data_IF_547533317355
#
_entry.id   IF_547533317355
#
_cell.length_a   1.000
_cell.length_b   1.000
_cell.length_c   1.000
_cell.angle_alpha   90.00
_cell.angle_beta   90.00
_cell.angle_gamma   90.00
#
_symmetry.space_group_name_H-M   'P 1'
#
loop_
_entity.id
_entity.type
_entity.pdbx_description
1 polymer ?
#
# COMPACT_ATOMS: atom_id res chain seq x y z
N UNK A 1 32.72 -2.22 -3.40
CA UNK A 1 32.02 -3.32 -2.31
C UNK A 1 32.25 -1.56 -1.10
N UNK A 2 30.92 -1.46 -0.50
CA UNK A 2 31.03 -1.12 1.26
C UNK A 2 31.19 0.08 2.12
N UNK A 3 30.52 0.72 1.15
CA UNK A 3 31.40 2.34 1.77
C UNK A 3 30.18 2.88 2.57
N UNK A 4 28.89 2.98 1.76
CA UNK A 4 27.42 3.71 2.59
C UNK A 4 27.17 2.65 3.51
N UNK A 5 27.10 1.21 3.04
CA UNK A 5 26.16 0.14 3.75
C UNK A 5 27.10 0.10 5.15
N UNK A 6 28.16 0.58 5.35
CA UNK A 6 28.97 0.43 6.28
C UNK A 6 28.41 1.93 7.96
N UNK A 7 28.43 3.02 7.17
CA UNK A 7 28.05 4.21 7.30
C UNK A 7 26.48 4.65 8.10
N UNK A 8 25.31 3.42 7.62
CA UNK A 8 24.30 3.32 7.76
C UNK A 8 24.13 2.45 8.79
N UNK A 9 24.84 1.48 9.07
CA UNK A 9 24.93 0.61 10.33
C UNK A 9 25.81 1.34 11.26
N UNK A 10 26.71 1.70 11.25
CA UNK A 10 27.27 2.19 12.09
C UNK A 10 26.37 3.49 12.83
N UNK A 11 26.27 4.10 11.74
CA UNK A 11 24.58 5.39 13.02
C UNK A 11 23.64 4.51 14.08
N UNK A 12 23.11 3.30 13.09
CA UNK A 12 22.29 2.59 13.79
C UNK A 12 22.87 1.73 15.01
N UNK A 13 24.07 1.27 14.67
CA UNK A 13 24.36 0.67 16.32
C UNK A 13 24.46 1.62 17.74
N UNK A 14 24.65 3.04 17.32
CA UNK A 14 25.21 4.05 17.91
C UNK A 14 24.08 4.09 18.63
N UNK A 15 22.51 4.87 17.91
CA UNK A 15 21.34 4.87 18.43
C UNK A 15 20.69 3.97 18.70
N UNK A 16 20.42 2.84 18.10
CA UNK A 16 19.78 1.57 18.85
C UNK A 16 20.46 0.37 19.53
N UNK A 17 20.80 0.85 21.05
CA UNK A 17 21.54 0.10 22.06
C UNK A 17 20.99 -1.09 22.35
N UNK A 18 22.13 -2.43 22.17
CA UNK A 18 22.18 -3.57 22.39
C UNK A 18 20.63 -3.93 23.76
N UNK A 19 20.82 -3.40 24.79
CA UNK A 19 20.26 -3.48 25.50
C UNK A 19 18.22 -3.07 25.60
N UNK A 20 18.02 -2.57 24.35
CA UNK A 20 16.68 -2.30 23.33
C UNK A 20 15.86 -4.12 23.57
N UNK A 21 15.05 -3.87 23.88
CA UNK A 21 14.16 -5.01 23.28
C UNK A 21 13.88 -4.85 22.07
N UNK A 22 13.76 -6.23 21.75
CA UNK A 22 13.95 -6.42 19.86
C UNK A 22 14.62 -5.40 19.30
N UNK A 23 16.10 -5.37 19.81
CA UNK A 23 17.04 -4.46 19.46
C UNK A 23 17.27 -5.01 17.98
N UNK A 24 17.00 -6.06 17.74
CA UNK A 24 17.35 -6.57 16.14
C UNK A 24 16.20 -5.69 15.36
N UNK A 25 15.52 -6.25 15.41
CA UNK A 25 14.19 -5.60 14.57
C UNK A 25 14.29 -3.92 14.40
N UNK A 26 14.55 -3.10 15.64
CA UNK A 26 14.54 -2.04 15.38
C UNK A 26 16.31 -1.51 14.78
N UNK A 27 17.32 -2.09 14.94
CA UNK A 27 18.36 -1.90 14.36
C UNK A 27 18.16 -1.97 12.79
N UNK A 28 17.31 -3.47 12.43
CA UNK A 28 16.98 -2.97 10.81
C UNK A 28 15.86 -2.35 10.30
N UNK A 29 14.89 -1.86 10.93
CA UNK A 29 14.11 -1.09 10.93
C UNK A 29 14.85 0.89 10.26
N UNK A 30 16.11 0.78 11.19
CA UNK A 30 16.74 1.98 11.41
C UNK A 30 17.56 2.06 10.02
N UNK A 31 18.51 1.03 10.11
CA UNK A 31 19.22 0.62 8.42
C UNK A 31 18.69 0.76 7.40
N UNK A 32 17.28 0.10 6.92
CA UNK A 32 16.64 0.49 6.00
C UNK A 32 15.98 2.00 5.54
N UNK A 33 15.47 2.54 6.96
CA UNK A 33 15.25 4.05 6.90
C UNK A 33 16.07 5.26 6.76
N UNK A 34 17.33 5.10 7.31
CA UNK A 34 18.57 6.06 7.34
C UNK A 34 19.09 5.45 6.00
N UNK A 35 19.18 4.56 5.19
CA UNK A 35 19.63 4.20 3.45
C UNK A 35 18.40 4.93 2.67
N UNK A 36 17.32 5.13 3.11
CA UNK A 36 15.65 5.30 2.12
C UNK A 36 16.14 6.64 1.94
N UNK A 37 16.40 7.41 3.21
CA UNK A 37 16.19 9.37 3.30
C UNK A 37 17.75 9.23 2.69
N UNK A 38 18.54 8.58 3.21
CA UNK A 38 19.93 8.90 2.69
C UNK A 38 20.12 8.56 0.69
N UNK A 39 19.20 7.86 0.15
CA UNK A 39 18.70 7.81 -1.12
C UNK A 39 18.23 8.91 -1.76
N UNK A 40 17.09 9.12 -1.13
CA UNK A 40 16.29 10.35 -1.61
C UNK A 40 16.89 11.77 -1.64
N UNK A 41 18.00 12.17 -0.59
CA UNK A 41 18.69 13.17 -0.43
C UNK A 41 19.51 13.19 -1.58
N UNK A 42 20.51 11.83 -1.76
CA UNK A 42 21.79 11.90 -2.27
C UNK A 42 21.62 12.08 -4.18
N UNK A 43 20.60 11.08 -4.32
CA UNK A 43 20.52 10.62 -5.53
C UNK A 43 18.88 11.30 -6.63
N UNK A 44 18.40 12.45 -5.11
CA UNK A 44 17.51 12.95 -5.50
C UNK A 44 17.15 14.38 -5.14
N UNK A 45 18.15 15.30 -4.54
CA UNK A 45 17.25 16.25 -3.77
C UNK A 45 17.65 17.45 -5.29
N UNK A 46 18.01 17.20 -6.23
CA UNK A 46 18.26 18.30 -7.31
C UNK A 46 17.31 18.19 -8.44
N UNK A 47 16.53 16.84 -8.56
CA UNK A 47 16.67 16.17 -9.59
C UNK A 47 14.70 15.54 -9.80
N UNK A 48 14.20 16.03 -8.02
CA UNK A 48 12.93 15.60 -7.76
C UNK A 48 12.20 17.22 -7.83
N UNK A 49 10.67 17.21 -7.78
CA UNK A 49 10.32 18.34 -7.62
C UNK A 49 10.19 18.03 -5.77
N UNK A 50 9.39 19.44 -5.24
CA UNK A 50 8.69 19.05 -3.98
C UNK A 50 7.23 18.65 -3.98
N UNK A 51 7.19 17.66 -4.56
CA UNK A 51 5.98 17.05 -4.65
C UNK A 51 6.36 15.48 -4.58
N UNK A 52 7.01 15.32 -5.43
CA UNK A 52 7.92 13.80 -5.39
C UNK A 52 8.60 13.48 -4.13
N UNK A 53 9.24 14.36 -3.06
CA UNK A 53 9.86 14.03 -2.48
C UNK A 53 8.61 14.06 -1.29
N UNK A 54 7.53 14.61 -1.43
CA UNK A 54 6.26 14.53 -0.59
C UNK A 54 6.14 13.22 -0.37
N UNK A 55 5.41 12.72 -1.78
CA UNK A 55 4.78 11.44 -2.45
C UNK A 55 6.40 9.96 -1.08
N UNK A 56 7.34 10.35 -1.78
CA UNK A 56 8.47 9.68 -0.68
C UNK A 56 8.35 9.12 0.55
N UNK A 57 8.50 10.73 1.51
CA UNK A 57 8.46 10.92 2.44
C UNK A 57 7.12 10.36 3.31
N UNK A 58 5.74 10.67 2.69
CA UNK A 58 4.69 9.64 2.78
C UNK A 58 4.11 8.44 3.00
N UNK A 59 5.16 7.85 1.74
CA UNK A 59 5.70 6.21 1.40
C UNK A 59 6.36 6.07 2.71
N UNK A 60 7.29 6.72 2.89
CA UNK A 60 8.26 6.32 4.30
C UNK A 60 7.74 6.67 5.34
N UNK A 61 6.81 6.62 5.57
CA UNK A 61 5.91 7.25 6.92
C UNK A 61 4.83 6.20 7.14
N UNK A 62 4.21 5.54 6.02
CA UNK A 62 3.53 4.83 5.89
C UNK A 62 4.37 3.48 6.50
N UNK A 63 5.49 3.10 5.53
CA UNK A 63 6.50 1.85 5.69
C UNK A 63 7.27 1.71 7.67
N UNK A 64 7.18 2.89 7.55
CA UNK A 64 7.74 3.12 9.30
C UNK A 64 6.56 2.63 9.92
N UNK A 65 5.41 3.16 9.94
CA UNK A 65 4.56 2.71 10.87
C UNK A 65 4.31 1.11 10.42
N UNK A 66 4.29 0.65 9.78
CA UNK A 66 4.24 -0.63 9.19
C UNK A 66 5.07 -1.41 10.01
N UNK A 67 6.38 -1.42 9.82
CA UNK A 67 7.45 -1.86 10.47
C UNK A 67 7.35 -2.32 11.94
N UNK A 68 7.35 -0.93 12.59
CA UNK A 68 7.07 -0.82 13.99
C UNK A 68 5.34 -1.51 14.76
N UNK A 69 4.65 -1.65 14.14
CA UNK A 69 3.50 -2.42 14.36
C UNK A 69 3.47 -3.62 14.13
N UNK A 70 4.55 -4.30 13.53
CA UNK A 70 4.82 -5.71 13.74
C UNK A 70 5.89 -6.35 14.56
N UNK A 71 6.28 -5.51 15.53
CA UNK A 71 7.15 -5.60 16.68
C UNK A 71 6.28 -6.27 18.13
N UNK A 72 6.45 -6.99 18.52
CA UNK A 72 5.46 -7.78 19.11
C UNK A 72 5.19 -6.50 20.33
N UNK A 73 5.97 -6.01 20.90
CA UNK A 73 6.24 -5.11 21.87
C UNK A 73 6.82 -4.06 21.57
N UNK A 74 6.20 -2.26 20.53
CA UNK A 74 7.07 -1.71 20.33
C UNK A 74 7.24 -0.65 21.41
N UNK A 75 8.10 -0.43 21.45
CA UNK A 75 8.72 0.47 22.71
C UNK A 75 8.62 2.26 22.50
N UNK A 76 8.44 2.11 21.18
CA UNK A 76 8.17 3.50 20.22
C UNK A 76 7.35 3.36 19.37
N UNK A 77 6.75 4.69 18.80
CA UNK A 77 5.89 5.04 17.86
C UNK A 77 7.07 5.29 16.70
N UNK A 78 6.18 5.52 15.46
CA UNK A 78 6.56 6.26 14.23
C UNK A 78 7.49 7.15 14.66
N UNK A 79 6.94 8.32 15.07
CA UNK A 79 7.43 9.91 15.24
C UNK A 79 8.04 9.56 16.25
N UNK A 80 8.21 8.77 17.29
CA UNK A 80 9.42 8.69 18.64
C UNK A 80 10.76 8.35 18.02
N UNK A 81 10.51 7.03 16.92
CA UNK A 81 11.61 6.58 16.35
C UNK A 81 12.50 7.45 15.58
N UNK A 82 11.60 8.27 14.62
CA UNK A 82 12.05 9.28 13.94
C UNK A 82 12.64 10.32 14.77
N UNK A 83 12.16 10.89 15.44
CA UNK A 83 12.70 11.80 16.54
C UNK A 83 14.16 11.51 17.08
N UNK A 84 14.27 10.33 17.81
CA UNK A 84 15.47 9.99 18.01
C UNK A 84 16.48 9.42 16.87
N UNK A 85 16.28 9.49 15.79
CA UNK A 85 17.22 9.32 14.42
C UNK A 85 17.49 10.35 14.05
N UNK A 86 16.83 11.72 14.31
CA UNK A 86 17.49 13.04 14.10
C UNK A 86 17.77 13.70 14.80
N UNK A 87 17.97 13.64 16.02
CA UNK A 87 18.19 14.18 17.55
C UNK A 87 19.77 13.61 17.35
N UNK A 88 20.30 12.46 16.84
CA UNK A 88 21.75 11.98 17.13
C UNK A 88 22.86 12.43 16.66
N UNK A 89 22.68 13.80 16.70
CA UNK A 89 23.48 15.17 16.96
C UNK A 89 24.79 14.65 15.37
N UNK A 90 26.31 14.44 15.99
CA UNK A 90 27.15 14.76 15.13
C UNK A 90 27.51 13.26 14.52
N UNK A 91 26.90 12.44 14.69
CA UNK A 91 27.05 10.87 13.90
C UNK A 91 25.78 10.66 13.31
N UNK A 92 24.91 11.51 12.88
CA UNK A 92 23.64 12.07 11.26
C UNK A 92 24.34 12.38 10.54
N UNK A 93 24.69 10.78 9.36
CA UNK A 93 25.36 11.20 8.08
C UNK A 93 23.97 11.59 7.35
N UNK A 94 22.59 11.77 7.45
CA UNK A 94 21.26 12.23 6.96
C UNK A 94 20.63 13.49 7.40
N UNK A 95 20.55 13.97 5.85
CA UNK A 95 19.29 15.12 6.05
C UNK A 95 18.38 14.73 6.40
N UNK A 96 17.76 14.19 7.20
CA UNK A 96 16.32 13.31 8.24
C UNK A 96 15.26 14.65 7.66
N UNK A 97 15.99 16.12 7.46
CA UNK A 97 14.65 17.26 8.15
C UNK A 97 13.85 17.24 6.30
N UNK A 98 14.37 16.78 5.10
CA UNK A 98 13.52 16.33 3.99
C UNK A 98 12.11 15.91 4.52
N UNK A 99 11.97 15.30 5.44
CA UNK A 99 10.87 13.99 5.82
C UNK A 99 10.26 14.70 6.65
N UNK A 100 10.24 15.69 7.10
CA UNK A 100 9.81 15.92 8.67
C UNK A 100 8.92 16.02 8.76
N UNK A 101 8.18 17.39 7.65
CA UNK A 101 6.56 17.65 7.94
C UNK A 101 5.68 16.36 7.74
N UNK A 102 6.71 15.01 6.94
CA UNK A 102 5.16 14.22 7.08
C UNK A 102 5.61 12.93 7.46
N UNK A 103 6.35 12.59 8.55
CA UNK A 103 6.47 11.35 9.46
C UNK A 103 6.07 11.69 10.72
N UNK A 104 4.76 11.04 10.55
CA UNK A 104 3.41 11.12 11.67
C UNK A 104 3.35 9.87 12.36
N UNK A 105 2.41 9.89 13.57
CA UNK A 105 1.91 8.17 13.83
C UNK A 105 0.67 8.26 12.96
N UNK A 106 0.47 7.01 12.64
CA UNK A 106 -0.78 6.77 11.75
C UNK A 106 -1.69 5.94 12.83
N UNK A 107 -2.56 6.88 12.75
CA UNK A 107 -4.21 6.41 13.95
C UNK A 107 -4.47 5.00 12.93
N UNK A 108 -5.14 3.81 13.72
CA UNK A 108 -5.62 2.58 12.64
C UNK A 108 -6.20 2.92 11.65
N UNK A 109 -7.20 3.55 11.82
CA UNK A 109 -8.35 4.06 10.41
C UNK A 109 -7.70 4.30 8.94
N UNK A 110 -6.17 5.62 9.26
CA UNK A 110 -5.76 5.84 8.32
C UNK A 110 -4.42 4.77 7.71
N UNK A 111 -4.14 4.21 8.99
CA UNK A 111 -2.97 3.08 8.39
C UNK A 111 -3.99 2.25 7.70
N UNK A 112 -5.17 1.37 8.12
CA UNK A 112 -5.58 0.52 6.97
C UNK A 112 -6.11 1.21 5.98
N UNK A 113 -6.61 2.10 6.02
CA UNK A 113 -6.80 2.80 4.50
C UNK A 113 -5.62 3.35 3.45
N UNK A 114 -4.35 3.23 3.64
CA UNK A 114 -2.90 3.58 3.03
C UNK A 114 -2.71 1.82 3.55
N UNK A 115 -2.51 0.87 4.08
CA UNK A 115 -2.31 -0.37 3.92
C UNK A 115 -2.87 -0.99 2.25
N UNK A 116 -4.47 -0.43 2.76
CA UNK A 116 -5.32 -1.15 1.40
C UNK A 116 -4.84 -1.09 0.53
N UNK A 117 -4.91 0.28 0.34
CA UNK A 117 -4.64 0.96 -1.02
C UNK A 117 -2.68 0.78 -1.23
N UNK A 118 -1.60 0.63 -0.86
CA UNK A 118 -0.63 0.16 -0.85
C UNK A 118 -0.65 -1.16 -1.78
N UNK A 119 -1.04 -2.21 -0.78
CA UNK A 119 -1.35 -3.80 -1.37
C UNK A 119 -2.36 -3.10 -2.86
N UNK A 120 -3.22 -2.36 -3.21
CA UNK A 120 -3.91 -2.47 -4.46
C UNK A 120 -2.54 -2.10 -5.30
N UNK A 121 -2.10 -0.81 -4.86
CA UNK A 121 -0.91 -0.65 -6.28
C UNK A 121 0.13 -1.25 -6.70
N UNK A 122 0.58 -1.98 -5.22
CA UNK A 122 1.70 -2.92 -5.26
C UNK A 122 1.39 -3.88 -6.55
N UNK A 123 0.05 -4.95 -6.56
CA UNK A 123 -0.18 -5.58 -7.02
C UNK A 123 -0.50 -4.76 -8.12
N UNK A 124 -1.25 -4.17 -8.01
CA UNK A 124 -1.15 -3.09 -9.57
C UNK A 124 0.44 -3.44 -10.41
N UNK A 125 1.52 -2.81 -9.66
CA UNK A 125 2.66 -2.85 -10.33
C UNK A 125 3.62 -3.87 -10.96
N UNK A 126 3.08 -5.21 -10.01
CA UNK A 126 3.46 -6.38 -10.29
C UNK A 126 3.11 -7.00 -11.24
N UNK A 127 1.76 -6.75 -11.85
CA UNK A 127 1.10 -7.17 -13.28
C UNK A 127 1.82 -6.70 -14.24
N UNK A 128 1.96 -4.96 -13.71
CA UNK A 128 2.69 -3.82 -15.39
C UNK A 128 3.90 -4.92 -15.54
N UNK A 129 4.88 -5.03 -14.46
CA UNK A 129 6.14 -4.73 -14.49
C UNK A 129 6.91 -6.04 -14.17
N UNK A 130 6.40 -7.54 -13.95
CA UNK A 130 6.57 -8.74 -13.66
C UNK A 130 6.54 -9.82 -14.83
N UNK A 131 6.38 -9.04 -16.33
CA UNK A 131 6.10 -9.83 -17.49
C UNK A 131 7.02 -11.25 -17.54
N UNK A 132 8.06 -11.15 -17.15
CA UNK A 132 8.56 -12.41 -17.05
C UNK A 132 8.42 -13.78 -16.29
N UNK A 133 7.72 -13.46 -15.14
CA UNK A 133 7.47 -14.46 -14.58
C UNK A 133 5.83 -15.24 -15.18
N UNK A 134 5.62 -14.78 -16.18
CA UNK A 134 4.94 -15.77 -16.80
C UNK A 134 3.41 -15.65 -17.16
N UNK A 135 2.91 -15.87 -17.55
CA UNK A 135 1.37 -15.82 -17.76
C UNK A 135 0.43 -16.03 -16.17
N UNK A 136 0.29 -17.31 -15.69
CA UNK A 136 0.02 -17.55 -14.42
C UNK A 136 0.80 -16.62 -13.35
N UNK A 137 1.37 -16.01 -13.24
CA UNK A 137 2.28 -15.24 -11.80
C UNK A 137 1.32 -14.25 -12.32
N UNK A 138 1.18 -13.70 -13.24
CA UNK A 138 0.79 -12.17 -13.86
C UNK A 138 -0.91 -11.97 -13.26
N UNK A 139 -1.60 -13.08 -13.81
CA UNK A 139 -2.98 -13.01 -13.49
C UNK A 139 -3.41 -13.39 -12.06
N UNK A 140 -2.17 -14.02 -11.22
CA UNK A 140 -2.62 -14.22 -9.61
C UNK A 140 -2.70 -12.49 -9.31
N UNK A 141 -1.66 -11.88 -9.55
CA UNK A 141 -1.70 -9.93 -9.37
C UNK A 141 -3.34 -9.38 -9.91
N UNK A 142 -3.20 -9.71 -10.99
CA UNK A 142 -4.58 -9.19 -11.78
C UNK A 142 -5.68 -9.94 -10.73
N UNK A 143 -5.86 -11.10 -10.35
CA UNK A 143 -6.79 -11.45 -9.37
C UNK A 143 -6.78 -10.56 -8.34
N UNK A 144 -5.90 -10.52 -7.36
CA UNK A 144 -5.60 -9.79 -6.12
C UNK A 144 -6.32 -8.62 -6.12
N UNK A 145 -5.71 -7.78 -6.70
CA UNK A 145 -6.02 -6.49 -7.16
C UNK A 145 -7.85 -6.38 -7.18
N UNK A 146 -8.34 -7.12 -8.06
CA UNK A 146 -9.60 -7.06 -8.35
C UNK A 146 -10.41 -7.19 -7.29
N UNK A 147 -10.07 -8.44 -6.29
CA UNK A 147 -10.73 -9.18 -5.57
C UNK A 147 -10.59 -7.63 -4.38
N UNK A 148 -9.71 -6.99 -4.44
CA UNK A 148 -9.45 -5.99 -3.39
C UNK A 148 -10.62 -5.22 -3.16
N UNK A 149 -9.93 -4.57 -4.58
CA UNK A 149 -11.24 -3.22 -4.71
C UNK A 149 -12.41 -3.47 -4.97
N UNK A 150 -13.00 -4.62 -5.30
CA UNK A 150 -14.49 -4.89 -5.30
C UNK A 150 -14.66 -5.03 -3.75
N UNK A 151 -13.65 -5.55 -2.37
CA UNK A 151 -13.84 -5.52 -1.34
C UNK A 151 -14.39 -4.32 -0.76
N UNK A 152 -14.17 -3.37 -1.13
CA UNK A 152 -13.98 -1.71 0.03
C UNK A 152 -14.91 -0.65 -1.03
N UNK A 153 -14.92 -1.14 -2.40
CA UNK A 153 -15.22 0.02 -3.63
C UNK A 153 -16.98 0.47 -2.92
N UNK A 154 -17.62 -0.14 -1.80
CA UNK A 154 -18.68 0.20 -1.49
C UNK A 154 -18.73 1.44 -0.48
N UNK A 155 -17.46 1.43 0.08
CA UNK A 155 -17.78 2.48 0.74
C UNK A 155 -17.31 4.17 0.05
N UNK A 156 -17.17 4.16 -1.10
CA UNK A 156 -16.82 4.97 -1.81
C UNK A 156 -18.44 5.66 -2.45
N UNK A 157 -19.75 5.24 -1.85
CA UNK A 157 -21.02 5.34 -2.59
C UNK A 157 -21.58 6.34 -2.81
N UNK A 158 -20.90 7.18 -2.09
CA UNK A 158 -21.49 8.95 -2.50
C UNK A 158 -20.03 9.63 -2.77
N UNK A 159 -20.91 10.22 -4.06
CA UNK A 159 -19.59 11.02 -4.58
C UNK A 159 -18.76 11.68 -3.70
N UNK A 160 -17.24 11.39 -3.49
CA UNK A 160 -16.37 12.38 -3.13
C UNK A 160 -16.05 12.94 -1.64
N UNK A 161 -15.41 12.70 -0.72
CA UNK A 161 -14.86 13.77 -0.02
C UNK A 161 -13.51 12.98 0.84
N UNK A 162 -13.35 11.96 1.03
CA UNK A 162 -12.52 11.21 1.65
C UNK A 162 -11.12 11.17 0.54
N UNK A 163 -10.05 11.48 1.25
CA UNK A 163 -8.81 11.03 0.31
C UNK A 163 -8.55 9.91 -0.04
N UNK A 164 -8.94 8.85 1.14
CA UNK A 164 -9.06 7.62 0.78
C UNK A 164 -9.76 7.55 -0.62
N UNK A 165 -10.75 7.59 -0.64
CA UNK A 165 -12.10 7.42 -1.92
C UNK A 165 -11.47 8.33 -2.89
N UNK A 166 -10.85 9.13 -3.19
CA UNK A 166 -10.32 10.02 -4.11
C UNK A 166 -9.13 9.27 -4.65
N UNK A 167 -8.25 8.52 -3.97
CA UNK A 167 -7.36 7.54 -4.41
C UNK A 167 -8.09 6.35 -4.81
N UNK A 168 -8.85 5.78 -4.48
CA UNK A 168 -9.53 4.72 -4.80
C UNK A 168 -10.03 4.88 -6.11
N UNK A 169 -10.95 5.75 -6.62
CA UNK A 169 -11.07 6.32 -7.87
C UNK A 169 -10.19 6.41 -8.74
N UNK A 170 -8.84 6.64 -8.30
CA UNK A 170 -8.26 6.85 -9.60
C UNK A 170 -7.39 5.30 -9.27
N UNK A 171 -7.01 4.48 -8.66
CA UNK A 171 -6.79 3.19 -8.73
C UNK A 171 -8.02 2.63 -10.34
N UNK A 172 -8.87 2.93 -10.18
CA UNK A 172 -10.47 2.41 -11.04
C UNK A 172 -9.65 2.80 -12.70
N UNK A 173 -9.62 4.26 -12.49
CA UNK A 173 -9.07 4.59 -14.15
C UNK A 173 -8.11 3.88 -14.20
N UNK A 174 -6.70 3.46 -13.45
CA UNK A 174 -5.95 3.26 -13.90
C UNK A 174 -5.66 1.61 -13.77
N UNK A 175 -6.83 0.74 -13.37
CA UNK A 175 -7.12 -0.29 -13.57
C UNK A 175 -8.07 -0.71 -14.79
N UNK A 176 -8.64 0.32 -15.10
CA UNK A 176 -9.47 -0.04 -16.57
C UNK A 176 -8.63 0.19 -17.19
N UNK A 177 -7.65 1.21 -17.60
CA UNK A 177 -6.95 1.14 -18.61
C UNK A 177 -5.75 0.21 -18.89
N UNK A 178 -5.63 0.09 -17.70
CA UNK A 178 -4.32 -1.86 -17.51
C UNK A 178 -4.98 -3.02 -18.00
N UNK A 179 -6.13 -3.17 -17.76
CA UNK A 179 -6.85 -4.34 -18.01
C UNK A 179 -7.82 -4.09 -19.26
N UNK A 180 -7.94 -3.28 -19.70
CA UNK A 180 -8.73 -3.36 -21.28
C UNK A 180 -8.01 -4.42 -21.94
N UNK A 181 -7.08 -5.14 -22.52
CA UNK A 181 -6.32 -5.85 -22.80
C UNK A 181 -6.07 -6.78 -22.32
N UNK A 182 -5.87 -7.38 -21.07
CA UNK A 182 -5.33 -8.28 -20.64
C UNK A 182 -5.90 -9.83 -21.04
N UNK A 183 -5.21 -10.97 -20.81
CA UNK A 183 -5.16 -12.13 -21.06
C UNK A 183 -5.99 -12.90 -19.98
N UNK A 184 -6.05 -12.30 -19.08
CA UNK A 184 -5.96 -12.95 -17.40
C UNK A 184 -7.53 -13.32 -17.37
N UNK A 185 -7.91 -14.97 -17.87
CA UNK A 185 -9.32 -15.37 -17.46
C UNK A 185 -9.84 -15.11 -15.88
N UNK A 186 -11.01 -14.92 -15.66
CA UNK A 186 -11.47 -14.48 -14.86
C UNK A 186 -11.34 -13.32 -13.90
N UNK A 187 -10.43 -12.36 -14.72
CA UNK A 187 -10.65 -10.97 -14.13
C UNK A 187 -11.27 -9.94 -15.08
N UNK A 188 -12.53 -9.20 -14.47
CA UNK A 188 -12.86 -8.19 -15.38
C UNK A 188 -11.68 -7.09 -16.08
N UNK A 189 -12.06 -7.14 -17.48
CA UNK A 189 -11.70 -6.12 -18.07
C UNK A 189 -11.40 -4.73 -17.62
N UNK A 190 -12.94 -4.14 -17.08
CA UNK A 190 -13.09 -3.02 -16.13
C UNK A 190 -14.25 -3.07 -15.00
N UNK A 191 -14.33 -2.07 -14.50
CA UNK A 191 -14.46 -2.37 -12.52
C UNK A 191 -15.53 -1.09 -12.83
N UNK A 192 -17.08 -1.59 -12.48
CA UNK A 192 -17.58 -1.14 -11.68
C UNK A 192 -17.59 0.14 -10.76
N UNK A 193 -18.22 1.64 -11.50
CA UNK A 193 -18.06 2.81 -10.71
C UNK A 193 -18.76 2.70 -9.45
N UNK A 194 -18.65 3.68 -8.34
CA UNK A 194 -19.24 3.55 -7.08
C UNK A 194 -20.44 3.67 -6.84
N UNK A 195 -21.20 4.50 -8.04
CA UNK A 195 -22.56 4.71 -8.17
C UNK A 195 -23.49 3.81 -8.82
N UNK A 196 -22.78 3.06 -9.34
CA UNK A 196 -23.00 1.80 -10.22
C UNK A 196 -24.11 0.84 -9.40
N UNK A 197 -25.43 1.04 -8.71
CA UNK A 197 -26.76 0.46 -8.49
C UNK A 197 -26.43 -1.16 -8.61
N UNK A 198 -26.41 -2.03 -8.07
CA UNK A 198 -26.11 -3.45 -7.86
C UNK A 198 -27.92 -3.45 -8.57
N UNK A 199 -28.23 -4.79 -9.16
CA UNK A 199 -29.32 -5.02 -9.35
C UNK A 199 -30.07 -5.25 -8.37
N UNK A 200 -29.62 -5.70 -6.42
CA UNK A 200 -30.01 -5.42 -5.45
C UNK A 200 -30.78 -4.08 -4.86
N UNK A 201 -29.73 -3.20 -5.52
CA UNK A 201 -29.98 -1.74 -5.05
C UNK A 201 -31.21 -1.13 -5.74
N UNK A 202 -31.15 -1.37 -6.80
CA UNK A 202 -32.30 -1.32 -8.10
C UNK A 202 -33.84 -1.86 -7.39
N UNK A 203 -33.77 -3.13 -6.86
CA UNK A 203 -34.60 -3.76 -6.46
C UNK A 203 -35.28 -3.47 -5.08
N UNK A 204 -34.56 -2.65 -4.05
CA UNK A 204 -34.66 -1.86 -2.79
C UNK A 204 -35.45 -1.01 -3.06
N UNK A 205 -35.38 0.18 -4.23
CA UNK A 205 -35.48 1.42 -4.56
C UNK A 205 -37.00 1.04 -5.04
N UNK A 206 -37.28 -0.17 -5.79
CA UNK A 206 -38.43 -0.30 -6.52
C UNK A 206 -39.53 -0.52 -5.74
N UNK A 207 -38.97 -0.99 -4.21
CA UNK A 207 -39.89 -1.28 -2.74
C UNK A 207 -40.65 -0.13 -2.36
N UNK A 208 -39.95 0.85 -2.42
CA UNK A 208 -40.25 1.96 -1.63
C UNK A 208 -41.69 3.02 -2.18
N UNK A 209 -41.80 2.67 -3.80
CA UNK A 209 -42.71 3.39 -4.22
C UNK A 209 -43.80 2.33 -4.52
N UNK A 210 -45.05 2.57 -3.48
CA UNK A 210 -46.11 1.39 -3.67
C UNK A 210 -47.25 1.64 -4.43
N UNK A 211 -47.38 0.55 -5.10
CA UNK A 211 -48.57 0.48 -5.83
C UNK A 211 -48.96 -1.45 -5.12
N UNK A 212 -49.47 -2.06 -3.96
CA UNK A 212 -49.84 -3.04 -3.38
C UNK A 212 -50.55 -3.50 -4.69
N UNK A 213 -50.02 -5.21 -4.78
CA UNK A 213 -50.98 -6.13 -5.31
C UNK A 213 -50.14 -7.27 -4.72
N UNK A 214 -50.91 -8.17 -3.77
CA UNK A 214 -50.74 -9.29 -2.91
C UNK A 214 -50.65 -10.25 -4.29
N UNK A 215 -49.77 -11.45 -4.27
CA UNK A 215 -50.17 -12.72 -4.63
C UNK A 215 -49.05 -13.59 -3.54
N UNK A 216 -49.82 -14.32 -2.96
CA UNK A 216 -49.45 -15.55 -1.96
C UNK A 216 -48.93 -17.01 -2.85
N UNK A 217 -48.52 -17.56 -2.40
CA UNK A 217 -47.66 -19.57 -2.48
C UNK A 217 -46.44 -19.24 -3.25
N UNK A 218 -45.48 -19.76 -2.63
CA UNK A 218 -45.34 -21.14 -1.94
C UNK A 218 -44.02 -21.65 -1.63
N UNK A 219 -43.52 -21.78 -0.79
CA UNK A 219 -42.13 -22.40 0.11
C UNK A 219 -41.96 -23.74 -1.20
N UNK A 220 -40.80 -24.27 -1.83
CA UNK A 220 -40.45 -24.97 -1.44
C UNK A 220 -38.85 -25.07 -1.31
N UNK A 221 -38.63 -25.62 -0.06
CA UNK A 221 -37.11 -26.08 -0.07
C UNK A 221 -36.13 -26.82 -0.91
N UNK A 222 -35.15 -26.02 -1.65
CA UNK A 222 -33.40 -26.99 -1.88
C UNK A 222 -32.03 -26.10 -1.44
N UNK A 223 -31.65 -27.05 -0.39
CA UNK A 223 -30.72 -26.42 0.23
C UNK A 223 -29.42 -26.00 -0.46
N UNK A 224 -28.80 -24.79 0.04
CA UNK A 224 -27.23 -23.85 -0.65
C UNK A 224 -26.58 -24.68 0.41
N UNK A 225 -25.54 -25.18 -0.24
CA UNK A 225 -24.18 -26.11 0.32
C UNK A 225 -23.52 -24.57 0.77
N UNK A 226 -23.50 -24.43 1.69
CA UNK A 226 -22.65 -23.58 2.63
C UNK A 226 -21.02 -23.77 2.40
N UNK A 227 -20.39 -22.68 1.44
CA UNK A 227 -19.06 -22.05 1.53
C UNK A 227 -18.70 -21.57 3.07
N UNK A 228 -18.55 -22.20 4.31
CA UNK A 228 -17.48 -21.64 4.78
C UNK A 228 -16.32 -22.14 4.80
N UNK A 229 -15.34 -21.13 4.15
CA UNK A 229 -14.17 -21.06 4.66
C UNK A 229 -13.21 -20.09 5.52
N UNK A 230 -12.60 -20.31 6.32
CA UNK A 230 -12.50 -19.73 7.02
C UNK A 230 -11.64 -18.26 7.30
N UNK A 231 -12.09 -17.56 8.27
CA UNK A 231 -11.10 -16.43 8.33
C UNK A 231 -10.03 -16.79 8.87
N UNK A 232 -8.32 -17.22 8.06
CA UNK A 232 -7.27 -17.05 8.96
C UNK A 232 -6.31 -16.53 8.06
N UNK A 233 -6.04 -15.10 7.48
CA UNK A 233 -4.86 -14.88 7.15
C UNK A 233 -3.68 -14.39 8.30
N UNK A 234 -3.56 -15.32 9.39
CA UNK A 234 -1.97 -15.57 10.26
C UNK A 234 -1.46 -16.96 9.80
N UNK A 235 -0.66 -16.14 7.96
CA UNK A 235 0.36 -17.42 7.55
C UNK A 235 1.05 -16.46 7.29
N UNK A 236 2.52 -17.02 8.32
CA UNK A 236 3.38 -16.56 8.41
C UNK A 236 4.16 -16.79 6.88
N UNK A 237 4.50 -15.92 6.25
CA UNK A 237 5.04 -16.04 4.89
C UNK A 237 6.48 -15.46 5.26
N UNK A 238 7.54 -16.49 6.07
CA UNK A 238 9.06 -16.35 5.68
C UNK A 238 9.51 -16.41 4.43
N UNK A 239 9.25 -15.54 3.30
CA UNK A 239 9.83 -15.15 2.49
C UNK A 239 11.37 -14.66 2.90
N UNK A 240 12.28 -15.47 1.34
CA UNK A 240 13.83 -14.77 2.22
C UNK A 240 14.38 -13.64 1.48
N UNK A 241 15.02 -13.20 2.64
CA UNK A 241 15.30 -11.62 2.97
C UNK A 241 16.17 -10.75 1.82
N UNK A 242 15.73 -11.32 0.58
CA UNK A 242 16.64 -10.71 -0.18
C UNK A 242 15.11 -9.60 -0.83
N UNK A 243 14.13 -9.35 -0.38
CA UNK A 243 12.80 -8.51 -0.94
C UNK A 243 13.06 -7.14 -0.39
N UNK A 244 13.80 -6.75 0.10
CA UNK A 244 13.61 -5.69 1.02
C UNK A 244 14.60 -5.07 -0.13
N UNK A 245 15.16 -4.96 -0.22
CA UNK A 245 16.03 -4.16 -1.16
C UNK A 245 15.33 -3.97 -2.81
N UNK A 246 14.49 -4.77 -3.10
CA UNK A 246 13.41 -4.36 -4.23
C UNK A 246 12.27 -3.70 -4.21
N UNK A 247 11.84 -3.06 -2.93
CA UNK A 247 10.16 -2.24 -2.48
C UNK A 247 10.98 -0.95 -2.69
N UNK A 248 12.04 0.08 -2.37
CA UNK A 248 12.81 1.23 -2.40
C UNK A 248 13.25 1.03 -3.88
N UNK A 249 13.62 -0.33 -4.78
CA UNK A 249 14.00 0.04 -6.31
C UNK A 249 12.77 -0.16 -7.01
N UNK A 250 11.51 -0.49 -6.80
CA UNK A 250 10.50 -0.64 -7.19
C UNK A 250 9.83 0.93 -7.14
N UNK A 251 9.84 1.46 -6.02
CA UNK A 251 8.90 2.55 -6.32
C UNK A 251 10.10 4.11 -6.76
N UNK A 252 11.43 3.48 -6.02
CA UNK A 252 12.42 4.78 -7.57
C UNK A 252 12.10 4.42 -8.80
N UNK A 253 11.84 3.50 -9.53
CA UNK A 253 11.13 2.80 -10.78
C UNK A 253 10.15 3.82 -11.19
N UNK A 254 8.65 3.25 -9.99
CA UNK A 254 7.91 4.57 -10.60
C UNK A 254 8.31 6.13 -10.45
N UNK A 255 9.09 6.89 -9.54
CA UNK A 255 9.22 7.92 -10.16
C UNK A 255 9.94 8.40 -11.27
N UNK A 256 10.92 7.05 -11.41
CA UNK A 256 11.96 7.50 -12.65
C UNK A 256 10.47 7.06 -14.32
N UNK A 257 9.59 6.67 -14.17
CA UNK A 257 8.80 5.84 -14.95
C UNK A 257 7.79 7.22 -14.84
N UNK A 258 7.23 7.77 -14.28
CA UNK A 258 6.12 9.01 -13.72
C UNK A 258 7.62 10.44 -14.57
N UNK A 259 8.16 10.28 -14.85
CA UNK A 259 9.22 11.56 -15.12
C UNK A 259 9.09 11.44 -16.73
N UNK A 260 9.51 10.26 -17.09
CA UNK A 260 9.12 9.90 -18.79
C UNK A 260 8.23 10.43 -19.61
N UNK A 261 7.01 9.84 -18.68
CA UNK A 261 5.44 9.66 -19.62
C UNK A 261 5.24 11.86 -19.57
N UNK A 262 6.08 12.31 -18.17
CA UNK A 262 5.67 13.55 -18.25
C UNK A 262 6.40 15.18 -18.93
N UNK A 263 7.69 13.92 -19.87
CA UNK A 263 9.10 14.92 -20.58
C UNK A 263 8.49 14.98 -22.20
N UNK A 264 7.17 14.27 -22.73
CA UNK A 264 6.51 14.39 -23.72
C UNK A 264 5.58 15.43 -23.83
N UNK A 265 5.85 16.41 -23.72
CA UNK A 265 4.50 17.69 -24.39
C UNK A 265 6.04 18.25 -25.03
#
# INVERSE_FOLDING_TARGET
MNNDDNTYNAFCTTIIREDTIDYEAYRKICSSFAKSIGYVYSEGYADYSEDNINEVCAYLNYWLNNELRKIETPSKNALEFYKKLKTSGSHNPLNMDICETRITNMDDTVFTNVEFLHNLFFNLHEYRNNFRKGDSVICAYAKKFSILYNKRKNECRTENSSPFCKKLTKFRETYDETMSTTKCNRVPKNIQSFDDKTIADILTQMGEDGTSMSVARDMQDAATPGSNFPNSLSSRFTLPVTIIFGIVSIFILFCKVKKIFNTKI
#
